data_IF_562983120096
#
_entry.id   IF_562983120096
#
_cell.length_a   1.000
_cell.length_b   1.000
_cell.length_c   1.000
_cell.angle_alpha   90.00
_cell.angle_beta   90.00
_cell.angle_gamma   90.00
#
_symmetry.space_group_name_H-M   'P 1'
#
loop_
_entity.id
_entity.type
_entity.pdbx_description
1 polymer ?
#
# COMPACT_ATOMS: atom_id res chain seq x y z
N UNK A 1 45.88 -6.96 -2.79
CA UNK A 1 45.54 -5.98 -3.17
C UNK A 1 44.69 -6.31 -4.62
N UNK A 2 43.38 -6.17 -4.51
CA UNK A 2 42.17 -4.82 -4.74
C UNK A 2 41.16 -6.19 -4.59
N UNK A 3 40.52 -5.88 -3.02
CA UNK A 3 39.05 -5.82 -3.33
C UNK A 3 38.18 -4.77 -3.05
N UNK A 4 37.77 -3.56 -3.87
CA UNK A 4 37.17 -2.77 -3.85
C UNK A 4 35.55 -3.42 -3.56
N UNK A 5 35.01 -2.79 -2.44
CA UNK A 5 33.94 -2.12 -2.12
C UNK A 5 32.64 -3.08 -2.72
N UNK A 6 31.78 -3.75 -2.63
CA UNK A 6 30.16 -4.12 -1.99
C UNK A 6 29.68 -2.96 -1.63
N UNK A 7 29.43 -2.11 -2.79
CA UNK A 7 28.60 -1.07 -2.68
C UNK A 7 27.29 -0.89 -1.91
N UNK A 8 27.65 -0.06 -0.52
CA UNK A 8 26.44 -0.90 0.30
C UNK A 8 25.09 -0.43 -0.77
N UNK A 9 24.55 -1.12 -0.94
CA UNK A 9 23.08 -0.54 -1.71
C UNK A 9 22.18 0.07 -0.85
N UNK A 10 22.58 1.19 -1.01
CA UNK A 10 21.40 2.17 -0.08
C UNK A 10 19.95 1.88 -0.36
N UNK A 11 19.08 1.56 0.12
CA UNK A 11 17.45 1.42 0.00
C UNK A 11 17.33 2.54 -0.74
N UNK A 12 16.42 2.88 -2.12
CA UNK A 12 15.88 3.40 -2.28
C UNK A 12 14.71 4.10 -1.60
N UNK A 13 14.71 5.40 -1.27
CA UNK A 13 13.85 5.32 -0.20
C UNK A 13 12.40 5.42 -0.57
N UNK A 14 12.35 5.52 -2.02
CA UNK A 14 11.18 5.62 -3.09
C UNK A 14 10.57 4.60 -2.94
N UNK A 15 11.23 3.17 -3.08
CA UNK A 15 11.21 1.81 -3.32
C UNK A 15 10.43 1.60 -1.59
N UNK A 16 11.55 2.06 -0.74
CA UNK A 16 11.17 1.81 0.77
C UNK A 16 9.93 1.97 1.05
N UNK A 17 9.43 3.28 0.44
CA UNK A 17 7.75 3.72 0.31
C UNK A 17 6.80 2.95 -0.22
N UNK A 18 7.40 2.45 -1.21
CA UNK A 18 6.15 1.72 -2.18
C UNK A 18 5.73 0.34 -1.62
N UNK A 19 6.93 -0.38 -0.41
CA UNK A 19 6.85 -1.37 -0.20
C UNK A 19 5.78 -1.11 1.27
N UNK A 20 6.03 0.04 2.14
CA UNK A 20 5.26 0.23 3.17
C UNK A 20 3.46 0.15 2.85
N UNK A 21 3.34 0.99 1.03
CA UNK A 21 2.03 0.78 0.72
C UNK A 21 1.25 -0.28 0.35
N UNK A 22 2.14 -1.01 0.05
CA UNK A 22 1.79 -2.47 -0.98
C UNK A 22 1.27 -3.21 0.79
N UNK A 23 2.20 -2.93 1.69
CA UNK A 23 1.84 -3.92 2.80
C UNK A 23 0.61 -3.22 3.55
N UNK A 24 0.77 -1.91 3.78
CA UNK A 24 -0.71 -1.55 4.14
C UNK A 24 -1.73 -1.65 3.34
N UNK A 25 -1.62 -1.95 2.05
CA UNK A 25 -3.27 -2.20 1.60
C UNK A 25 -3.37 -3.35 1.46
N UNK A 26 -2.50 -4.50 1.77
CA UNK A 26 -2.52 -6.01 2.09
C UNK A 26 -3.19 -6.06 3.55
N UNK A 27 -2.72 -5.11 4.66
CA UNK A 27 -3.47 -5.49 6.14
C UNK A 27 -4.81 -4.92 5.32
N UNK A 28 -4.40 -3.75 5.39
CA UNK A 28 -6.56 -3.25 4.67
C UNK A 28 -7.33 -4.38 4.18
N UNK A 29 -7.08 -4.80 3.66
CA UNK A 29 -8.00 -6.13 2.86
C UNK A 29 -8.06 -6.66 3.52
N UNK A 30 -7.11 -7.65 4.49
CA UNK A 30 -7.24 -8.46 5.40
C UNK A 30 -8.15 -8.24 6.05
N UNK A 31 -8.34 -6.86 7.08
CA UNK A 31 -9.13 -6.73 7.89
C UNK A 31 -10.89 -7.05 7.08
N UNK A 32 -10.79 -6.03 6.07
CA UNK A 32 -11.72 -6.51 5.41
C UNK A 32 -12.31 -7.68 4.91
N UNK A 33 -11.78 -8.94 5.03
CA UNK A 33 -12.04 -10.28 4.54
C UNK A 33 -12.30 -10.76 6.24
N UNK A 34 -11.49 -10.25 6.92
CA UNK A 34 -12.01 -10.44 8.40
C UNK A 34 -13.12 -10.95 9.08
N UNK A 35 -13.62 -9.38 8.71
CA UNK A 35 -14.98 -8.48 9.31
C UNK A 35 -16.33 -9.16 9.33
N UNK A 36 -16.41 -9.83 9.92
CA UNK A 36 -18.36 -10.16 10.56
C UNK A 36 -18.65 -9.95 9.87
N UNK A 37 -20.09 -10.59 8.65
CA UNK A 37 -21.02 -9.62 8.19
C UNK A 37 -21.68 -9.01 9.16
N UNK A 38 -22.21 -9.25 10.35
CA UNK A 38 -22.74 -8.74 11.21
C UNK A 38 -22.68 -7.06 11.50
N UNK A 39 -21.20 -6.80 11.47
CA UNK A 39 -20.28 -5.32 11.32
C UNK A 39 -19.99 -4.91 10.39
N UNK A 40 -20.54 -5.35 9.14
CA UNK A 40 -20.63 -4.58 7.45
C UNK A 40 -21.59 -3.51 7.63
N UNK A 41 -22.14 -2.92 8.45
CA UNK A 41 -23.29 -1.58 8.14
C UNK A 41 -23.41 -0.67 7.09
N UNK A 42 -23.97 0.24 7.08
CA UNK A 42 -23.59 1.05 5.78
C UNK A 42 -22.62 2.23 6.12
N UNK A 43 -22.39 2.51 7.29
CA UNK A 43 -21.18 3.17 7.77
C UNK A 43 -20.00 2.40 7.30
N UNK A 44 -20.03 1.17 7.60
CA UNK A 44 -18.71 0.56 7.20
C UNK A 44 -18.49 0.49 5.59
N UNK A 45 -19.29 0.33 5.32
CA UNK A 45 -18.99 0.02 3.48
C UNK A 45 -18.98 1.83 3.05
N UNK A 46 -19.36 3.01 3.80
CA UNK A 46 -18.54 4.01 3.11
C UNK A 46 -17.30 4.45 3.82
N UNK A 47 -16.80 4.24 4.97
CA UNK A 47 -15.68 3.92 5.50
C UNK A 47 -14.52 3.54 4.76
N UNK A 48 -15.26 1.97 4.29
CA UNK A 48 -13.98 1.20 3.23
C UNK A 48 -14.14 1.49 1.70
N UNK A 49 -15.09 2.33 1.83
CA UNK A 49 -15.07 2.69 -0.09
C UNK A 49 -14.15 3.69 0.17
N UNK A 50 -14.00 5.21 1.07
CA UNK A 50 -13.08 5.95 1.18
C UNK A 50 -11.78 5.39 1.19
N UNK A 51 -11.20 4.76 2.09
CA UNK A 51 -9.74 3.44 2.33
C UNK A 51 -9.71 3.17 1.05
N UNK A 52 -10.51 1.97 0.60
CA UNK A 52 -9.89 1.74 -0.60
C UNK A 52 -9.24 2.68 -1.48
N UNK A 53 -10.09 3.81 -1.99
CA UNK A 53 -10.47 4.65 -2.80
C UNK A 53 -9.15 5.73 -2.59
N UNK A 54 -8.55 6.03 -1.43
CA UNK A 54 -7.42 5.94 -1.58
C UNK A 54 -5.77 5.41 -1.54
N UNK A 55 -6.23 3.98 -0.99
CA UNK A 55 -5.24 3.16 -0.77
C UNK A 55 -4.84 2.71 -2.75
N UNK A 56 -5.93 2.93 -3.42
CA UNK A 56 -5.88 2.18 -4.92
C UNK A 56 -4.93 3.76 -5.71
N UNK A 57 -5.08 4.48 -5.34
CA UNK A 57 -4.21 5.86 -5.79
C UNK A 57 -3.25 5.95 -6.01
N UNK A 58 -2.68 5.81 -3.96
CA UNK A 58 -1.23 5.34 -3.59
C UNK A 58 -0.75 4.32 -4.45
N UNK A 59 -1.36 3.35 -4.42
CA UNK A 59 -0.64 2.29 -5.40
C UNK A 59 -0.75 2.32 -6.98
N UNK A 60 -1.50 2.75 -7.42
CA UNK A 60 -1.18 3.81 -9.01
C UNK A 60 -0.07 4.49 -9.00
N UNK A 61 0.27 5.21 -7.34
CA UNK A 61 1.34 6.72 -7.71
C UNK A 61 2.60 5.48 -8.00
N UNK A 62 2.90 4.57 -6.95
CA UNK A 62 3.77 3.55 -6.65
C UNK A 62 4.20 3.13 -7.93
N UNK A 63 3.16 2.37 -8.80
CA UNK A 63 3.50 1.62 -10.11
C UNK A 63 3.53 3.30 -11.25
N UNK A 64 4.20 3.93 -10.82
CA UNK A 64 4.09 4.97 -11.77
C UNK A 64 2.90 5.37 -12.88
N UNK A 65 1.60 5.21 -12.20
CA UNK A 65 0.22 5.95 -12.88
C UNK A 65 -0.04 6.75 -12.00
N UNK A 66 -0.67 7.87 -13.29
CA UNK A 66 -1.86 9.08 -12.50
C UNK A 66 -2.97 8.27 -11.87
N UNK A 67 -3.37 8.58 -10.75
CA UNK A 67 -4.83 8.30 -10.45
C UNK A 67 -5.93 9.23 -10.90
N UNK A 68 -5.80 9.80 -11.34
CA UNK A 68 -6.88 10.62 -11.85
C UNK A 68 -7.27 11.09 -13.26
N UNK A 69 -6.43 10.10 -13.94
CA UNK A 69 -6.73 9.82 -15.51
C UNK A 69 -7.67 8.90 -15.99
#
# INVERSE_FOLDING_TARGET
>A
MEHPEEGERRPDPELASGEEVIREALQMLHELDDTPPQQMTALFYQHWFEQLSMTTRDLLRVLGHDPDA
#
